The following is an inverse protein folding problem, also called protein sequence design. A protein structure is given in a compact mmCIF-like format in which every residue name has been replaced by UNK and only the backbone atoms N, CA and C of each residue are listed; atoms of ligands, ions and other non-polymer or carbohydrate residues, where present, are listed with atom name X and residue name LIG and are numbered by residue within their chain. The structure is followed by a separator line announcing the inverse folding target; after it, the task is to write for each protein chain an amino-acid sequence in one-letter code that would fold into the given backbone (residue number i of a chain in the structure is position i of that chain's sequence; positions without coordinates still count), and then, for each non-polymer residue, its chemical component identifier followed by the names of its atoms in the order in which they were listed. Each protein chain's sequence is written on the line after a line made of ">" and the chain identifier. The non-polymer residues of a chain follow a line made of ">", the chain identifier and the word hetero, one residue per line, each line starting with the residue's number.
data_IF_845104277407
#
_entry.id   IF_845104277407
#
_cell.length_a   1.000
_cell.length_b   1.000
_cell.length_c   1.000
_cell.angle_alpha   90.00
_cell.angle_beta   90.00
_cell.angle_gamma   90.00
#
_symmetry.space_group_name_H-M   'P 1'
#
loop_
_entity.id
_entity.type
_entity.pdbx_description
1 polymer ?
2 non-polymer ?
3 non-polymer ?
4 water ?
#
# COMPACT_ATOMS: atom_id res chain seq x y z
N UNK A 3 20.68 -10.98 8.47
CA UNK A 3 19.48 -11.28 9.29
C UNK A 3 19.24 -10.16 10.30
N UNK A 4 20.24 -9.91 11.14
CA UNK A 4 20.15 -8.95 12.23
C UNK A 4 20.00 -7.53 11.67
N UNK A 5 20.84 -7.21 10.66
CA UNK A 5 20.87 -5.89 10.07
C UNK A 5 19.59 -5.63 9.26
N UNK A 6 19.09 -6.69 8.62
CA UNK A 6 17.90 -6.60 7.78
C UNK A 6 16.64 -6.53 8.65
N UNK A 7 16.73 -7.08 9.86
CA UNK A 7 15.64 -7.02 10.83
C UNK A 7 15.47 -5.59 11.31
N UNK A 8 16.57 -4.97 11.74
CA UNK A 8 16.60 -3.62 12.25
C UNK A 8 16.04 -2.64 11.20
N UNK A 9 16.37 -2.88 9.93
CA UNK A 9 16.01 -2.00 8.83
C UNK A 9 14.52 -2.16 8.50
N UNK A 10 14.01 -3.40 8.60
CA UNK A 10 12.60 -3.69 8.35
C UNK A 10 11.74 -2.94 9.36
N UNK A 11 12.09 -3.10 10.65
CA UNK A 11 11.35 -2.51 11.75
C UNK A 11 11.33 -0.99 11.59
N UNK A 12 12.49 -0.42 11.24
CA UNK A 12 12.64 1.02 11.10
C UNK A 12 11.80 1.55 9.95
N UNK A 13 11.75 0.80 8.84
CA UNK A 13 10.96 1.16 7.68
C UNK A 13 9.47 1.10 8.00
N UNK A 14 9.09 0.11 8.81
CA UNK A 14 7.71 -0.12 9.22
C UNK A 14 7.22 1.02 10.10
N UNK A 15 8.10 1.52 10.97
CA UNK A 15 7.79 2.61 11.89
C UNK A 15 7.49 3.87 11.10
N UNK A 16 8.40 4.23 10.18
CA UNK A 16 8.21 5.41 9.35
C UNK A 16 6.91 5.26 8.55
N UNK A 17 6.64 4.03 8.10
CA UNK A 17 5.42 3.70 7.36
C UNK A 17 4.19 4.06 8.19
N UNK A 18 4.17 3.58 9.44
CA UNK A 18 3.05 3.77 10.36
C UNK A 18 2.87 5.24 10.71
N UNK A 19 3.95 6.03 10.55
CA UNK A 19 3.89 7.45 10.86
C UNK A 19 3.32 8.26 9.69
N UNK A 20 3.24 7.64 8.50
CA UNK A 20 2.73 8.32 7.31
C UNK A 20 1.25 8.64 7.53
N UNK A 21 0.87 9.91 7.37
CA UNK A 21 -0.47 10.38 7.67
C UNK A 21 -1.53 9.69 6.81
N UNK A 22 -1.12 9.20 5.62
CA UNK A 22 -2.02 8.54 4.69
C UNK A 22 -2.18 7.07 5.10
N UNK A 23 -1.18 6.54 5.79
CA UNK A 23 -1.21 5.15 6.21
C UNK A 23 -2.07 5.05 7.47
N UNK A 24 -1.93 6.03 8.37
CA UNK A 24 -2.55 6.02 9.68
C UNK A 24 -4.07 5.91 9.57
N UNK A 25 -4.64 6.53 8.52
CA UNK A 25 -6.09 6.61 8.41
C UNK A 25 -6.67 5.36 7.74
N UNK A 26 -5.81 4.36 7.46
CA UNK A 26 -6.26 3.13 6.84
C UNK A 26 -6.47 2.06 7.92
N UNK A 27 -7.25 0.99 7.65
CA UNK A 27 -7.51 -0.05 8.64
C UNK A 27 -6.25 -0.82 9.03
N UNK A 28 -6.21 -1.28 10.29
CA UNK A 28 -5.08 -1.99 10.85
C UNK A 28 -4.74 -3.19 9.97
N UNK A 29 -5.78 -3.82 9.39
CA UNK A 29 -5.65 -5.03 8.59
C UNK A 29 -4.77 -4.76 7.35
N UNK A 30 -5.02 -3.64 6.67
CA UNK A 30 -4.23 -3.22 5.52
C UNK A 30 -2.76 -3.13 5.89
N UNK A 31 -2.48 -2.51 7.04
CA UNK A 31 -1.12 -2.21 7.50
C UNK A 31 -0.37 -3.49 7.79
N UNK A 32 -1.02 -4.41 8.52
CA UNK A 32 -0.43 -5.68 8.89
C UNK A 32 -0.08 -6.47 7.63
N UNK A 33 -1.06 -6.61 6.73
CA UNK A 33 -0.89 -7.35 5.49
C UNK A 33 0.24 -6.78 4.64
N UNK A 34 0.35 -5.44 4.58
CA UNK A 34 1.41 -4.82 3.80
C UNK A 34 2.77 -5.14 4.40
N UNK A 35 2.88 -4.98 5.73
CA UNK A 35 4.14 -5.20 6.43
C UNK A 35 4.55 -6.66 6.29
N UNK A 36 3.57 -7.57 6.30
CA UNK A 36 3.83 -9.00 6.12
C UNK A 36 4.37 -9.27 4.72
N UNK A 37 3.85 -8.56 3.71
CA UNK A 37 4.33 -8.70 2.34
C UNK A 37 5.74 -8.12 2.20
N UNK A 38 6.14 -7.32 3.20
CA UNK A 38 7.45 -6.70 3.23
C UNK A 38 8.45 -7.57 3.98
N UNK A 39 8.00 -8.75 4.43
CA UNK A 39 8.88 -9.75 5.01
C UNK A 39 9.00 -9.65 6.54
N UNK A 40 8.21 -8.76 7.16
CA UNK A 40 8.21 -8.64 8.60
C UNK A 40 7.57 -9.88 9.23
N UNK A 41 8.09 -10.30 10.38
CA UNK A 41 7.42 -11.30 11.19
C UNK A 41 6.34 -10.62 12.03
N UNK A 42 5.39 -11.41 12.54
CA UNK A 42 4.39 -10.86 13.44
C UNK A 42 5.09 -10.16 14.60
N UNK A 43 6.19 -10.73 15.09
CA UNK A 43 6.99 -10.13 16.14
C UNK A 43 7.39 -8.70 15.76
N UNK A 44 7.89 -8.55 14.53
CA UNK A 44 8.38 -7.27 14.02
C UNK A 44 7.23 -6.30 13.76
N UNK A 45 6.08 -6.83 13.31
CA UNK A 45 4.89 -6.03 13.09
C UNK A 45 4.47 -5.39 14.41
N UNK A 46 4.42 -6.22 15.46
CA UNK A 46 4.02 -5.81 16.80
C UNK A 46 4.97 -4.75 17.35
N UNK A 47 6.28 -4.94 17.10
CA UNK A 47 7.30 -4.02 17.55
C UNK A 47 7.14 -2.66 16.87
N UNK A 48 6.91 -2.68 15.55
CA UNK A 48 6.73 -1.47 14.76
C UNK A 48 5.61 -0.61 15.34
N UNK A 49 4.45 -1.21 15.59
CA UNK A 49 3.31 -0.52 16.17
C UNK A 49 3.65 0.07 17.54
N UNK A 50 4.44 -0.68 18.32
CA UNK A 50 4.86 -0.23 19.64
C UNK A 50 5.77 0.98 19.52
N UNK A 51 6.81 0.88 18.68
CA UNK A 51 7.79 1.94 18.52
C UNK A 51 7.13 3.18 17.90
N UNK A 52 6.05 2.96 17.15
CA UNK A 52 5.34 4.06 16.50
C UNK A 52 4.28 4.61 17.45
N UNK A 53 4.17 4.00 18.64
CA UNK A 53 3.24 4.44 19.67
C UNK A 53 1.79 4.33 19.23
N UNK A 54 1.45 3.19 18.61
CA UNK A 54 0.12 2.97 18.06
C UNK A 54 -0.40 1.65 18.62
N UNK A 55 -1.71 1.65 18.89
CA UNK A 55 -2.37 0.53 19.52
C UNK A 55 -2.05 -0.70 18.69
N UNK A 56 -1.32 -1.65 19.31
CA UNK A 56 -1.05 -2.93 18.70
C UNK A 56 -2.42 -3.56 18.39
N UNK A 57 -2.72 -3.85 17.11
CA UNK A 57 -4.04 -4.35 16.71
C UNK A 57 -4.23 -5.74 17.28
N UNK A 58 -5.09 -5.82 18.32
CA UNK A 58 -5.21 -6.94 19.23
C UNK A 58 -5.72 -8.18 18.49
N UNK A 59 -6.80 -7.99 17.72
CA UNK A 59 -7.34 -9.01 16.84
C UNK A 59 -6.29 -9.37 15.77
N UNK A 60 -5.41 -10.31 16.14
CA UNK A 60 -4.35 -10.79 15.27
C UNK A 60 -4.80 -12.10 14.65
N UNK A 61 -5.11 -12.06 13.34
CA UNK A 61 -5.51 -13.23 12.59
C UNK A 61 -4.24 -13.87 12.04
N UNK A 62 -3.50 -13.11 11.22
CA UNK A 62 -2.30 -13.59 10.57
C UNK A 62 -1.14 -13.58 11.57
N UNK A 63 -0.83 -14.77 12.07
CA UNK A 63 0.26 -15.01 13.03
C UNK A 63 1.42 -15.68 12.31
N UNK B 3 9.13 -3.14 -23.05
CA UNK B 3 8.37 -1.87 -22.88
C UNK B 3 6.87 -2.13 -23.03
N UNK B 4 6.49 -2.66 -24.20
CA UNK B 4 5.11 -2.90 -24.56
C UNK B 4 4.49 -3.96 -23.63
N UNK B 5 5.23 -5.04 -23.40
CA UNK B 5 4.76 -6.16 -22.59
C UNK B 5 4.68 -5.76 -21.12
N UNK B 6 5.62 -4.91 -20.68
CA UNK B 6 5.68 -4.47 -19.30
C UNK B 6 4.61 -3.41 -19.02
N UNK B 7 4.22 -2.68 -20.08
CA UNK B 7 3.16 -1.69 -20.00
C UNK B 7 1.82 -2.39 -19.76
N UNK B 8 1.53 -3.39 -20.60
CA UNK B 8 0.29 -4.16 -20.53
C UNK B 8 0.13 -4.80 -19.15
N UNK B 9 1.25 -5.27 -18.58
CA UNK B 9 1.26 -5.99 -17.32
C UNK B 9 1.04 -5.03 -16.17
N UNK B 10 1.62 -3.82 -16.27
CA UNK B 10 1.47 -2.79 -15.26
C UNK B 10 0.00 -2.41 -15.14
N UNK B 11 -0.62 -2.10 -16.28
CA UNK B 11 -2.01 -1.65 -16.36
C UNK B 11 -2.92 -2.73 -15.78
N UNK B 12 -2.65 -3.99 -16.13
CA UNK B 12 -3.47 -5.12 -15.70
C UNK B 12 -3.36 -5.32 -14.20
N UNK B 13 -2.15 -5.16 -13.65
CA UNK B 13 -1.91 -5.28 -12.22
C UNK B 13 -2.61 -4.16 -11.47
N UNK B 14 -2.62 -2.96 -12.06
CA UNK B 14 -3.22 -1.77 -11.48
C UNK B 14 -4.74 -1.94 -11.39
N UNK B 15 -5.34 -2.56 -12.41
CA UNK B 15 -6.77 -2.78 -12.49
C UNK B 15 -7.19 -3.72 -11.36
N UNK B 16 -6.51 -4.86 -11.25
CA UNK B 16 -6.81 -5.82 -10.20
C UNK B 16 -6.63 -5.15 -8.84
N UNK B 17 -5.62 -4.29 -8.72
CA UNK B 17 -5.33 -3.53 -7.51
C UNK B 17 -6.54 -2.67 -7.13
N UNK B 18 -7.07 -1.92 -8.10
CA UNK B 18 -8.18 -1.01 -7.89
C UNK B 18 -9.45 -1.78 -7.53
N UNK B 19 -9.50 -3.08 -7.89
CA UNK B 19 -10.66 -3.90 -7.61
C UNK B 19 -10.60 -4.48 -6.19
N UNK B 20 -9.42 -4.44 -5.55
CA UNK B 20 -9.23 -5.00 -4.23
C UNK B 20 -10.07 -4.22 -3.22
N UNK B 21 -10.89 -4.95 -2.45
CA UNK B 21 -11.85 -4.34 -1.52
C UNK B 21 -11.15 -3.50 -0.45
N UNK B 22 -9.87 -3.81 -0.16
CA UNK B 22 -9.10 -3.06 0.83
C UNK B 22 -8.53 -1.79 0.22
N UNK B 23 -8.35 -1.81 -1.09
CA UNK B 23 -7.79 -0.66 -1.79
C UNK B 23 -8.91 0.36 -2.02
N UNK B 24 -10.10 -0.13 -2.36
CA UNK B 24 -11.25 0.70 -2.72
C UNK B 24 -11.62 1.66 -1.60
N UNK B 25 -11.41 1.23 -0.35
CA UNK B 25 -11.75 1.93 0.88
C UNK B 25 -10.83 3.13 1.12
N UNK B 26 -9.74 3.23 0.33
CA UNK B 26 -8.69 4.21 0.59
C UNK B 26 -8.88 5.40 -0.35
N UNK B 27 -8.33 6.60 -0.01
CA UNK B 27 -8.45 7.78 -0.86
C UNK B 27 -7.75 7.59 -2.21
N UNK B 28 -8.27 8.28 -3.23
CA UNK B 28 -7.74 8.23 -4.58
C UNK B 28 -6.25 8.57 -4.59
N UNK B 29 -5.84 9.49 -3.70
CA UNK B 29 -4.47 9.97 -3.58
C UNK B 29 -3.51 8.82 -3.26
N UNK B 30 -3.89 7.97 -2.31
CA UNK B 30 -3.11 6.79 -1.92
C UNK B 30 -2.87 5.91 -3.14
N UNK B 31 -3.92 5.68 -3.92
CA UNK B 31 -3.92 4.75 -5.04
C UNK B 31 -2.99 5.26 -6.13
N UNK B 32 -3.11 6.54 -6.46
CA UNK B 32 -2.30 7.18 -7.49
C UNK B 32 -0.82 7.09 -7.11
N UNK B 33 -0.50 7.50 -5.88
CA UNK B 33 0.87 7.51 -5.36
C UNK B 33 1.47 6.10 -5.42
N UNK B 34 0.69 5.08 -5.05
CA UNK B 34 1.18 3.72 -5.06
C UNK B 34 1.49 3.28 -6.49
N UNK B 35 0.53 3.53 -7.40
CA UNK B 35 0.68 3.12 -8.79
C UNK B 35 1.87 3.83 -9.44
N UNK B 36 2.11 5.09 -9.04
CA UNK B 36 3.25 5.84 -9.53
C UNK B 36 4.57 5.24 -9.04
N UNK B 37 4.57 4.73 -7.80
CA UNK B 37 5.74 4.08 -7.24
C UNK B 37 5.98 2.73 -7.94
N UNK B 38 4.94 2.24 -8.63
CA UNK B 38 5.00 0.99 -9.35
C UNK B 38 5.45 1.20 -10.79
N UNK B 39 5.74 2.46 -11.14
CA UNK B 39 6.33 2.78 -12.44
C UNK B 39 5.29 3.09 -13.52
N UNK B 40 4.01 3.19 -13.13
CA UNK B 40 2.97 3.58 -14.07
C UNK B 40 3.14 5.04 -14.44
N UNK B 41 2.86 5.35 -15.72
CA UNK B 41 2.78 6.73 -16.17
C UNK B 41 1.38 7.26 -15.83
N UNK B 42 1.25 8.58 -15.84
CA UNK B 42 -0.03 9.27 -15.73
C UNK B 42 -1.03 8.59 -16.65
N UNK B 43 -0.61 8.37 -17.89
CA UNK B 43 -1.43 7.76 -18.94
C UNK B 43 -1.98 6.43 -18.44
N UNK B 44 -1.08 5.60 -17.88
CA UNK B 44 -1.40 4.26 -17.44
C UNK B 44 -2.29 4.28 -16.18
N UNK B 45 -2.03 5.26 -15.31
CA UNK B 45 -2.82 5.42 -14.10
C UNK B 45 -4.27 5.70 -14.51
N UNK B 46 -4.44 6.63 -15.45
CA UNK B 46 -5.74 7.06 -15.96
C UNK B 46 -6.47 5.89 -16.59
N UNK B 47 -5.74 5.07 -17.36
CA UNK B 47 -6.30 3.92 -18.06
C UNK B 47 -6.80 2.89 -17.03
N UNK B 48 -5.98 2.63 -16.01
CA UNK B 48 -6.32 1.66 -14.97
C UNK B 48 -7.66 1.99 -14.33
N UNK B 49 -7.82 3.26 -13.92
CA UNK B 49 -9.04 3.75 -13.30
C UNK B 49 -10.23 3.58 -14.25
N UNK B 50 -9.99 3.84 -15.53
CA UNK B 50 -11.03 3.72 -16.55
C UNK B 50 -11.47 2.27 -16.68
N UNK B 51 -10.50 1.37 -16.86
CA UNK B 51 -10.78 -0.04 -17.08
C UNK B 51 -11.41 -0.64 -15.82
N UNK B 52 -11.13 -0.05 -14.65
CA UNK B 52 -11.67 -0.53 -13.39
C UNK B 52 -13.02 0.14 -13.12
N UNK B 53 -13.43 1.04 -14.02
CA UNK B 53 -14.70 1.74 -13.93
C UNK B 53 -14.79 2.63 -12.69
N UNK B 54 -13.73 3.38 -12.42
CA UNK B 54 -13.61 4.23 -11.24
C UNK B 54 -13.17 5.63 -11.68
N UNK B 55 -13.47 6.65 -10.85
CA UNK B 55 -13.09 8.02 -11.17
C UNK B 55 -11.96 8.54 -10.28
N UNK B 56 -11.34 9.65 -10.71
CA UNK B 56 -10.30 10.35 -9.96
C UNK B 56 -10.63 11.83 -9.92
N UNK B 57 -10.72 12.46 -8.72
CA UNK B 57 -10.73 13.91 -8.61
C UNK B 57 -9.35 14.56 -8.76
N UNK B 58 -8.34 13.93 -8.15
CA UNK B 58 -6.99 14.47 -7.98
C UNK B 58 -6.26 14.51 -9.33
N UNK B 59 -6.91 15.10 -10.34
CA UNK B 59 -6.47 14.99 -11.72
C UNK B 59 -5.12 15.66 -11.91
N UNK B 60 -4.87 16.75 -11.19
CA UNK B 60 -3.83 17.71 -11.54
C UNK B 60 -2.45 17.29 -11.02
N UNK B 61 -2.39 16.87 -9.74
CA UNK B 61 -1.11 16.58 -9.10
C UNK B 61 -0.58 15.23 -9.59
X LIG C 1 10.20 -4.57 23.04
X LIG C 1 9.53 -4.33 21.80
X LIG C 1 9.57 -5.72 23.81
X LIG C 1 9.85 -6.96 23.18
X LIG C 1 9.99 -5.78 25.26
X LIG C 1 9.36 -6.87 25.94
X LIG D 1 0.57 5.73 -0.86
X LIG D 1 0.31 5.78 0.64
X LIG D 1 0.46 4.41 1.24
X LIG D 1 -0.69 3.75 1.51
X LIG D 1 -1.75 4.32 1.22
X LIG D 1 -0.77 2.45 2.05
X LIG D 1 -1.71 2.30 3.07
X LIG D 1 -1.86 1.05 3.69
X LIG D 1 -1.09 -0.03 3.29
X LIG D 1 -0.17 0.12 2.25
X LIG D 1 -0.01 1.37 1.64
X LIG D 1 1.22 1.41 0.37
X LIG D 1 2.19 2.67 1.09
X LIG D 1 3.52 2.30 1.35
X LIG D 1 1.72 3.94 1.44
X LIG D 1 2.61 4.84 2.02
X LIG D 1 3.93 4.47 2.27
X LIG D 1 4.42 3.21 1.93
X LIG D 1 5.73 2.95 2.23
X LIG D 1 6.47 1.94 1.70
X LIG D 1 6.09 1.11 0.88
X LIG D 1 7.90 1.87 2.21
X LIG D 1 8.05 0.77 3.08
X LIG D 1 7.27 0.67 4.24
X LIG D 1 7.40 -0.41 5.10
X LIG D 1 8.33 -1.41 4.80
X LIG D 1 8.47 -2.47 5.63
X LIG D 1 9.12 -1.32 3.65
X LIG D 1 8.99 -0.23 2.78
X LIG E 1 -2.60 -4.46 1.82
X LIG E 1 -3.84 -3.96 1.04
X LIG E 1 -3.42 -2.90 0.08
X LIG E 1 -3.60 -1.62 0.48
X LIG E 1 -4.09 -1.46 1.59
X LIG E 1 -3.21 -0.48 -0.24
X LIG E 1 -4.15 0.54 -0.31
X LIG E 1 -3.83 1.71 -1.01
X LIG E 1 -2.60 1.88 -1.62
X LIG E 1 -1.66 0.84 -1.54
X LIG E 1 -1.97 -0.33 -0.83
X LIG E 1 -0.71 -1.55 -0.81
X LIG E 1 -1.62 -2.80 -1.57
X LIG E 1 -1.07 -3.28 -2.77
X LIG E 1 -2.82 -3.29 -1.07
X LIG E 1 -3.48 -4.31 -1.77
X LIG E 1 -2.94 -4.80 -2.96
X LIG E 1 -1.73 -4.31 -3.48
X LIG E 1 -1.28 -4.85 -4.64
X LIG E 1 0.02 -4.83 -5.02
X LIG E 1 0.94 -4.30 -4.40
X LIG E 1 0.31 -5.52 -6.36
X LIG E 1 0.47 -4.56 -7.38
X LIG E 1 -0.52 -3.61 -7.60
X LIG E 1 -0.38 -2.65 -8.60
X LIG E 1 0.77 -2.65 -9.40
X LIG E 1 0.89 -1.75 -10.34
X LIG E 1 1.77 -3.60 -9.19
X LIG E 1 1.62 -4.56 -8.17
#
# INVERSE_FOLDING_TARGET
>A
YPEESEKRKRVSSAVQFLHDSRVKITPAANKIQFLKSKGLTTEEVCEAFEKAGQTIPLDEIKKIMN
>B
YPEESEKRKRVSSAVQFLHDSRVKITPAANKIQFLKSKGLTTEEVCEAFEKAGQTIPLDEIKKIMN
>C hetero
1 GOL C1 O1 C2 O2 C3 O3
>D hetero
1 ET7 CAU CAT NAB CAA OBC CAV CAZ CBA CBB CAY CAW SAX CAD CAE CAC CAF CAG CAH NAI CAJ OAK CAL CAM CAN CAO CAR F1 CAQ CAP
>E hetero
1 ET7 CAU CAT NAB CAA OBC CAV CAZ CBA CBB CAY CAW SAX CAD CAE CAC CAF CAG CAH NAI CAJ OAK CAL CAM CAN CAO CAR F1 CAQ CAP
#
